data_IF_315819306047
#
_entry.id   IF_315819306047
#
_cell.length_a   1.000
_cell.length_b   1.000
_cell.length_c   1.000
_cell.angle_alpha   90.00
_cell.angle_beta   90.00
_cell.angle_gamma   90.00
#
_symmetry.space_group_name_H-M   'P 1'
#
loop_
_entity.id
_entity.type
_entity.pdbx_description
1 polymer ?
#
# COMPACT_ATOMS: atom_id res chain seq x y z
N UNK A 1 -12.60 8.39 55.59
CA UNK A 1 -13.37 8.40 54.50
C UNK A 1 -13.41 10.40 54.19
N UNK A 2 -12.47 11.09 54.15
CA UNK A 2 -12.30 12.39 54.27
C UNK A 2 -12.32 13.54 53.76
N UNK A 3 -13.08 13.01 52.34
CA UNK A 3 -13.02 14.48 51.28
C UNK A 3 -14.61 14.25 50.28
N UNK A 4 -15.11 13.32 50.93
CA UNK A 4 -16.40 13.50 50.75
C UNK A 4 -16.76 13.29 49.22
N UNK A 5 -17.72 14.28 48.62
CA UNK A 5 -18.31 14.07 47.34
C UNK A 5 -17.35 14.82 46.13
N UNK A 6 -16.98 15.86 47.04
CA UNK A 6 -15.78 16.61 45.79
C UNK A 6 -14.25 15.62 45.73
N UNK A 7 -14.05 14.84 46.57
CA UNK A 7 -12.87 13.41 46.63
C UNK A 7 -13.17 12.37 44.87
N UNK A 8 -14.64 12.53 44.65
CA UNK A 8 -15.09 11.67 43.44
C UNK A 8 -14.85 11.86 42.13
N UNK A 9 -14.68 13.94 42.35
CA UNK A 9 -15.09 14.32 41.55
C UNK A 9 -13.53 15.15 40.70
N UNK A 10 -12.22 14.37 41.71
CA UNK A 10 -10.92 14.84 41.08
C UNK A 10 -10.48 13.77 40.13
N UNK A 11 -9.74 13.99 39.34
CA UNK A 11 -8.99 13.31 38.37
C UNK A 11 -7.38 12.27 39.06
N UNK A 12 -7.95 11.61 39.87
CA UNK A 12 -6.75 10.68 40.87
C UNK A 12 -5.60 10.25 39.87
N UNK A 13 -4.92 11.01 38.65
CA UNK A 13 -4.33 10.45 37.74
C UNK A 13 -2.79 11.63 38.18
N UNK A 14 -2.74 12.51 38.92
CA UNK A 14 -1.62 13.02 39.57
C UNK A 14 -1.92 13.50 40.58
N UNK A 15 -1.06 12.88 41.32
CA UNK A 15 -1.03 13.67 43.41
C UNK A 15 -1.07 15.15 42.95
N UNK A 16 -2.38 16.33 43.94
CA UNK A 16 -2.35 17.27 44.35
C UNK A 16 -0.50 17.93 44.68
N UNK A 17 -1.02 19.05 43.52
CA UNK A 17 0.55 19.53 43.83
C UNK A 17 1.47 19.18 43.02
N UNK A 18 1.49 18.51 42.39
CA UNK A 18 2.51 18.21 40.96
C UNK A 18 2.60 19.11 39.95
N UNK A 19 4.05 20.21 39.82
CA UNK A 19 3.44 21.08 38.74
C UNK A 19 3.85 20.62 37.28
N UNK A 20 3.02 21.01 36.12
CA UNK A 20 3.25 20.88 35.30
C UNK A 20 4.22 20.96 34.38
N UNK A 21 4.73 20.17 33.47
CA UNK A 21 6.21 20.34 32.83
C UNK A 21 6.08 21.40 32.34
N UNK A 22 7.42 22.68 32.59
CA UNK A 22 7.77 24.11 31.90
C UNK A 22 7.34 23.78 30.48
N UNK A 23 6.79 25.00 30.16
CA UNK A 23 6.97 25.52 28.65
C UNK A 23 8.11 25.19 27.86
N UNK A 24 9.54 25.77 28.61
CA UNK A 24 10.79 25.52 28.61
C UNK A 24 10.83 24.39 27.83
N UNK A 25 10.92 23.23 28.86
CA UNK A 25 11.22 22.00 28.56
C UNK A 25 10.18 21.07 27.56
N UNK A 26 9.10 21.70 27.18
CA UNK A 26 8.37 21.14 26.07
C UNK A 26 8.93 21.99 24.66
N UNK A 27 9.19 23.26 25.09
CA UNK A 27 9.78 23.39 23.67
C UNK A 27 11.60 23.08 23.53
N UNK A 28 12.35 22.47 25.02
CA UNK A 28 13.29 21.88 24.36
C UNK A 28 13.71 20.56 23.82
N UNK A 29 11.94 19.45 24.26
CA UNK A 29 11.76 18.28 23.86
C UNK A 29 11.78 18.17 22.35
N UNK A 30 10.59 19.54 21.65
CA UNK A 30 10.26 19.59 20.63
C UNK A 30 11.34 19.70 19.60
N UNK A 31 12.41 20.98 19.97
CA UNK A 31 13.25 21.51 19.37
C UNK A 31 14.13 20.00 18.97
N UNK A 32 14.63 19.40 20.36
CA UNK A 32 15.87 18.12 19.79
C UNK A 32 15.19 17.14 19.22
N UNK A 33 13.95 16.58 19.42
CA UNK A 33 13.16 15.68 18.17
C UNK A 33 13.00 15.80 17.11
N UNK A 34 13.48 17.28 16.36
CA UNK A 34 13.42 17.59 15.14
C UNK A 34 14.81 17.17 14.40
N UNK A 35 15.97 17.73 15.60
CA UNK A 35 17.53 16.87 15.28
C UNK A 35 17.86 15.80 15.40
N UNK A 36 18.93 16.10 14.70
CA UNK A 36 19.62 14.00 14.90
C UNK A 36 20.15 13.47 16.10
N UNK A 37 20.02 12.64 17.34
CA UNK A 37 20.25 12.42 18.81
C UNK A 37 21.54 11.86 18.12
N UNK A 38 22.56 12.99 19.60
CA UNK A 38 23.83 12.99 19.79
C UNK A 38 24.60 11.35 19.63
N UNK A 39 23.88 10.37 19.64
CA UNK A 39 24.59 9.12 19.92
C UNK A 39 23.80 8.05 18.29
N UNK A 40 24.77 7.18 18.25
CA UNK A 40 24.74 6.54 17.01
C UNK A 40 23.21 5.98 16.77
N UNK A 41 22.31 6.64 16.39
CA UNK A 41 21.01 6.08 16.07
C UNK A 41 20.09 7.21 14.66
N UNK A 42 19.05 6.90 14.16
CA UNK A 42 18.46 7.12 12.95
C UNK A 42 17.45 8.41 13.76
N UNK A 43 16.95 8.21 15.07
CA UNK A 43 15.83 9.06 15.59
C UNK A 43 15.74 8.94 17.25
N UNK A 44 15.20 10.04 17.60
CA UNK A 44 14.93 9.29 18.70
C UNK A 44 14.00 8.83 19.62
N UNK A 45 14.66 7.85 20.67
CA UNK A 45 13.84 7.28 21.61
C UNK A 45 13.25 8.11 22.62
N UNK A 46 11.73 7.59 23.00
CA UNK A 46 11.42 8.34 24.30
C UNK A 46 12.50 8.11 25.60
N UNK A 47 13.00 7.09 25.89
CA UNK A 47 14.35 6.92 27.44
C UNK A 47 14.88 7.92 26.42
N UNK A 48 15.99 7.77 25.24
CA UNK A 48 17.18 8.88 25.19
C UNK A 48 16.46 9.93 25.20
N UNK A 49 15.33 10.73 24.48
CA UNK A 49 14.91 11.86 25.10
C UNK A 49 14.70 12.15 25.96
N UNK A 50 13.96 11.53 27.01
CA UNK A 50 13.84 11.41 28.69
C UNK A 50 14.98 11.44 29.39
N UNK A 51 16.51 11.03 29.21
CA UNK A 51 17.71 11.16 29.64
C UNK A 51 18.16 12.78 29.34
N UNK A 52 18.04 12.69 28.06
CA UNK A 52 18.74 14.24 27.80
C UNK A 52 18.06 15.57 28.42
N UNK A 53 16.49 15.54 28.37
CA UNK A 53 16.20 16.62 28.71
C UNK A 53 15.85 16.80 30.50
N UNK A 54 16.29 15.29 31.24
CA UNK A 54 16.32 15.23 32.63
C UNK A 54 14.52 14.94 32.73
N UNK A 55 13.88 14.64 32.30
CA UNK A 55 12.55 14.26 32.03
C UNK A 55 11.92 12.40 32.09
N UNK A 56 11.05 12.26 32.45
CA UNK A 56 10.18 10.81 32.68
C UNK A 56 9.84 10.52 31.52
N UNK A 57 9.83 9.24 30.88
CA UNK A 57 9.35 8.66 29.82
C UNK A 57 8.26 8.60 29.04
N UNK A 58 7.64 8.42 30.48
CA UNK A 58 5.53 9.27 30.38
C UNK A 58 5.38 10.61 30.03
N UNK A 59 6.60 11.29 30.54
CA UNK A 59 6.27 12.83 30.24
C UNK A 59 6.52 13.59 28.28
N UNK A 60 7.56 12.88 28.40
CA UNK A 60 8.38 12.72 26.52
C UNK A 60 7.03 12.07 25.72
N UNK A 61 6.40 10.97 26.40
CA UNK A 61 5.78 10.19 25.30
C UNK A 61 4.22 11.39 25.39
N UNK A 62 3.84 12.00 26.40
CA UNK A 62 2.64 12.59 26.45
C UNK A 62 2.84 14.04 25.56
N UNK A 63 4.15 14.62 25.78
CA UNK A 63 4.40 15.80 24.59
C UNK A 63 4.79 15.69 23.72
N UNK A 64 5.22 14.17 23.17
CA UNK A 64 5.35 14.10 21.70
C UNK A 64 3.87 13.69 21.20
N UNK A 65 2.82 12.80 21.82
CA UNK A 65 1.39 12.68 21.36
C UNK A 65 0.71 14.26 21.35
N UNK A 66 1.06 15.39 22.28
CA UNK A 66 0.21 16.41 22.29
C UNK A 66 0.66 17.18 20.84
N UNK A 67 2.24 17.03 20.47
CA UNK A 67 2.40 17.35 19.02
C UNK A 67 2.70 16.95 17.96
N UNK A 68 1.89 15.43 17.79
CA UNK A 68 1.64 14.75 17.17
C UNK A 68 3.27 14.60 16.52
N UNK A 69 4.14 14.49 17.47
CA UNK A 69 5.51 14.09 17.06
C UNK A 69 5.58 12.63 17.05
N UNK A 70 6.40 11.64 15.94
CA UNK A 70 6.39 10.20 15.77
C UNK A 70 8.31 10.15 15.27
N UNK A 71 8.82 10.11 16.08
CA UNK A 71 10.35 10.08 15.29
C UNK A 71 10.69 8.69 14.82
N UNK A 72 9.84 7.68 15.49
CA UNK A 72 10.02 6.36 15.29
C UNK A 72 9.08 5.95 13.71
N UNK A 73 8.34 6.95 13.12
CA UNK A 73 7.51 6.88 12.34
C UNK A 73 8.13 7.57 10.75
N UNK A 74 8.77 6.89 9.92
CA UNK A 74 9.05 7.19 8.95
C UNK A 74 8.08 6.95 7.78
N UNK A 75 7.88 8.06 6.71
CA UNK A 75 6.98 7.62 5.68
C UNK A 75 7.73 7.93 4.40
N UNK A 76 7.77 6.85 3.92
CA UNK A 76 8.58 6.98 2.79
C UNK A 76 7.93 7.37 1.46
N UNK A 77 8.58 8.37 0.86
CA UNK A 77 7.65 9.52 -0.74
C UNK A 77 8.52 9.24 -1.60
N UNK A 78 7.94 9.58 -2.50
CA UNK A 78 8.01 9.76 -4.17
C UNK A 78 7.88 10.24 -4.91
N UNK A 79 8.60 11.91 -5.20
CA UNK A 79 7.93 12.26 -6.10
C UNK A 79 7.96 12.04 -7.43
N UNK A 80 7.04 12.11 -8.31
CA UNK A 80 7.19 11.71 -9.37
C UNK A 80 7.75 13.26 -10.67
N UNK A 81 8.88 12.28 -11.27
CA UNK A 81 9.50 13.49 -12.29
C UNK A 81 9.04 12.85 -13.35
N UNK A 82 8.10 12.31 -14.13
CA UNK A 82 7.15 12.31 -15.17
C UNK A 82 7.25 13.61 -15.66
N UNK A 83 6.96 14.04 -16.65
CA UNK A 83 7.07 15.34 -17.50
C UNK A 83 5.40 15.51 -17.72
N UNK A 84 4.92 14.23 -18.30
CA UNK A 84 3.43 14.37 -18.57
C UNK A 84 2.65 13.82 -17.41
N UNK A 85 3.39 13.98 -15.95
CA UNK A 85 2.25 13.81 -14.89
C UNK A 85 0.73 14.10 -15.07
N UNK A 86 0.77 15.36 -15.17
CA UNK A 86 -0.94 15.75 -14.61
C UNK A 86 -1.44 15.65 -16.18
N UNK A 87 -1.07 15.24 -17.56
CA UNK A 87 -1.85 14.72 -18.15
C UNK A 87 -2.06 13.16 -18.16
N UNK A 88 -1.32 11.92 -17.68
CA UNK A 88 -1.52 10.95 -17.28
C UNK A 88 -2.43 10.94 -16.42
N UNK A 89 -2.51 11.78 -15.27
CA UNK A 89 -2.91 11.38 -14.00
C UNK A 89 -5.00 11.98 -14.28
N UNK A 90 -4.80 12.93 -14.93
CA UNK A 90 -6.19 13.25 -15.91
C UNK A 90 -6.82 12.14 -16.54
N UNK A 91 -6.18 11.63 -17.51
CA UNK A 91 -6.64 10.39 -18.25
C UNK A 91 -6.92 9.38 -17.46
N UNK A 92 -6.00 8.82 -16.19
CA UNK A 92 -6.02 7.46 -15.98
C UNK A 92 -7.69 8.10 -14.96
N UNK A 93 -7.33 8.73 -14.10
CA UNK A 93 -8.45 9.26 -13.15
C UNK A 93 -9.94 9.53 -14.40
N UNK A 94 -9.89 9.82 -15.31
CA UNK A 94 -10.95 10.04 -16.12
C UNK A 94 -11.79 9.02 -16.50
N UNK A 95 -10.90 8.15 -16.79
CA UNK A 95 -11.09 6.49 -17.13
C UNK A 95 -11.82 5.81 -15.84
N UNK A 96 -11.49 6.40 -14.03
CA UNK A 96 -11.99 6.19 -12.90
C UNK A 96 -13.40 6.23 -12.97
N UNK A 97 -13.42 8.10 -13.23
CA UNK A 97 -14.67 8.78 -12.38
C UNK A 97 -15.81 8.37 -13.88
N UNK A 98 -15.20 8.60 -15.39
CA UNK A 98 -16.38 8.41 -16.20
C UNK A 98 -15.64 7.55 -17.80
N UNK A 99 -15.72 6.44 -17.11
CA UNK A 99 -15.64 5.55 -18.23
C UNK A 99 -16.12 5.38 -19.29
N UNK A 100 -15.54 5.23 -20.63
CA UNK A 100 -16.37 5.21 -22.21
C UNK A 100 -17.54 4.10 -22.01
N UNK A 101 -18.48 4.79 -22.48
CA UNK A 101 -19.50 4.01 -22.86
C UNK A 101 -18.92 2.87 -24.18
N UNK A 102 -19.66 1.57 -23.69
CA UNK A 102 -19.86 0.35 -24.68
C UNK A 102 -18.38 -0.05 -24.18
N UNK A 103 -17.27 0.30 -23.47
CA UNK A 103 -16.02 -0.02 -23.18
C UNK A 103 -16.02 -0.69 -21.57
N UNK A 104 -14.95 -1.86 -21.90
CA UNK A 104 -14.11 -2.06 -20.66
C UNK A 104 -13.39 -1.55 -19.81
N UNK A 105 -13.25 -0.79 -18.93
CA UNK A 105 -11.77 -0.42 -17.94
C UNK A 105 -11.11 -1.29 -17.34
N UNK A 106 -9.69 -1.75 -17.50
CA UNK A 106 -8.88 -2.67 -16.64
C UNK A 106 -7.82 -1.47 -16.50
N UNK A 107 -7.24 -2.49 -14.80
CA UNK A 107 -6.44 -1.60 -14.30
C UNK A 107 -5.53 -3.45 -14.05
N UNK A 108 -4.71 -2.92 -14.97
CA UNK A 108 -3.46 -4.19 -15.03
C UNK A 108 -2.10 -3.76 -14.40
N UNK A 109 -1.78 -5.14 -13.54
CA UNK A 109 -0.03 -5.38 -13.70
C UNK A 109 -0.42 -7.08 -12.54
N UNK A 110 1.03 -7.00 -12.42
CA UNK A 110 1.54 -8.23 -12.29
C UNK A 110 1.78 -8.31 -11.04
N UNK A 111 1.99 -8.99 -9.82
CA UNK A 111 2.44 -9.49 -8.58
C UNK A 111 3.47 -10.33 -8.71
N UNK A 112 4.49 -9.89 -8.95
CA UNK A 112 5.72 -10.97 -9.08
C UNK A 112 6.82 -11.89 -7.96
N UNK A 113 7.41 -13.25 -7.81
CA UNK A 113 7.63 -13.68 -7.17
C UNK A 113 6.92 -14.09 -5.65
N UNK A 114 5.74 -14.34 -5.66
CA UNK A 114 4.85 -15.11 -4.65
C UNK A 114 5.85 -16.22 -4.00
N UNK A 115 5.83 -15.87 -3.31
CA UNK A 115 6.57 -17.69 -2.62
C UNK A 115 5.70 -18.86 -2.41
N UNK A 116 5.77 -19.62 -2.24
CA UNK A 116 5.30 -20.88 -1.66
C UNK A 116 5.72 -21.26 -0.17
N UNK A 117 5.76 -20.32 0.69
CA UNK A 117 6.54 -20.67 2.03
C UNK A 117 5.71 -21.79 2.77
N UNK A 118 6.23 -22.98 3.14
CA UNK A 118 5.99 -23.82 3.95
C UNK A 118 6.62 -24.15 5.26
N UNK A 119 5.79 -23.61 6.50
CA UNK A 119 6.24 -23.84 7.71
C UNK A 119 7.02 -25.25 8.30
N UNK A 120 7.94 -25.29 9.07
CA UNK A 120 8.49 -26.44 9.48
C UNK A 120 7.62 -27.13 10.61
N UNK A 121 7.01 -26.12 11.21
CA UNK A 121 5.99 -26.16 11.82
C UNK A 121 4.92 -26.22 12.42
N UNK A 122 3.85 -26.88 12.96
CA UNK A 122 2.46 -26.05 12.86
C UNK A 122 2.38 -25.28 14.42
N UNK A 123 1.85 -24.03 14.03
CA UNK A 123 1.58 -22.85 14.67
C UNK A 123 0.60 -23.17 15.64
N UNK A 124 0.68 -22.41 16.64
CA UNK A 124 0.06 -22.54 17.72
C UNK A 124 -1.85 -21.65 17.39
N UNK A 125 -2.80 -22.05 17.50
CA UNK A 125 -3.58 -21.59 17.61
C UNK A 125 -4.41 -20.32 18.26
N UNK A 126 -5.23 -19.46 17.88
CA UNK A 126 -5.17 -18.55 18.57
C UNK A 126 -6.19 -18.79 20.19
N UNK A 127 -5.88 -18.22 21.39
CA UNK A 127 -6.49 -18.54 22.57
C UNK A 127 -6.82 -17.19 23.26
N UNK A 128 -7.93 -17.21 24.37
CA UNK A 128 -8.27 -16.03 24.47
C UNK A 128 -7.20 -15.23 25.80
N UNK A 129 -7.03 -13.72 25.28
CA UNK A 129 -5.58 -13.38 26.17
C UNK A 129 -4.25 -13.59 25.09
N UNK A 130 -3.95 -14.49 24.10
CA UNK A 130 -2.88 -14.65 23.72
C UNK A 130 -2.92 -15.03 21.90
N UNK A 131 -2.48 -14.12 21.24
CA UNK A 131 -2.78 -14.11 19.99
C UNK A 131 -2.04 -15.18 19.52
N UNK A 132 -2.20 -15.57 17.76
CA UNK A 132 -1.70 -16.48 17.73
C UNK A 132 -0.38 -16.93 17.30
N UNK A 133 0.29 -17.90 17.11
CA UNK A 133 2.18 -18.10 17.16
C UNK A 133 2.43 -18.78 15.71
N UNK A 134 3.79 -18.56 15.45
CA UNK A 134 3.89 -19.46 13.90
C UNK A 134 5.50 -19.28 13.87
N UNK A 135 6.02 -20.23 13.71
CA UNK A 135 7.61 -20.35 13.91
C UNK A 135 8.45 -19.43 12.59
N UNK A 136 9.40 -18.78 13.34
CA UNK A 136 10.34 -18.10 12.08
C UNK A 136 10.94 -18.96 10.87
N UNK A 137 11.00 -20.25 11.04
CA UNK A 137 11.54 -21.43 10.12
C UNK A 137 10.49 -21.34 9.03
N UNK A 138 11.01 -21.45 7.70
CA UNK A 138 10.02 -21.86 6.76
C UNK A 138 10.88 -22.65 5.48
N UNK A 139 10.47 -23.47 5.20
CA UNK A 139 10.72 -23.89 3.50
C UNK A 139 10.60 -23.12 2.41
N UNK A 140 10.94 -22.89 1.49
CA UNK A 140 10.76 -22.31 0.41
C UNK A 140 10.39 -23.22 -1.04
N UNK A 141 9.47 -23.54 -1.46
CA UNK A 141 9.15 -24.91 -2.41
C UNK A 141 8.81 -23.92 -3.95
N UNK A 142 9.30 -22.77 -3.97
CA UNK A 142 8.98 -22.15 -5.07
C UNK A 142 8.53 -20.57 -5.13
N UNK A 143 8.41 -20.09 -6.36
CA UNK A 143 7.81 -19.16 -6.35
C UNK A 143 6.43 -18.87 -7.53
N UNK A 144 5.76 -17.96 -7.71
CA UNK A 144 4.93 -17.67 -8.91
C UNK A 144 4.42 -16.08 -9.17
N UNK A 145 4.36 -15.71 -10.56
CA UNK A 145 3.90 -14.88 -10.50
C UNK A 145 2.59 -14.27 -10.81
N UNK A 146 1.63 -13.39 -10.56
CA UNK A 146 0.01 -13.65 -10.39
C UNK A 146 0.02 -12.44 -11.27
N UNK A 147 -0.80 -12.12 -12.57
CA UNK A 147 -1.03 -11.36 -13.43
C UNK A 147 -2.89 -11.16 -13.24
N UNK A 148 -2.69 -9.89 -13.27
CA UNK A 148 -4.08 -9.48 -12.56
C UNK A 148 -4.55 -8.42 -13.57
N UNK A 149 -6.20 -8.20 -13.75
CA UNK A 149 -6.92 -7.43 -14.60
C UNK A 149 -8.18 -6.96 -13.29
N UNK A 150 -7.73 -5.81 -12.62
CA UNK A 150 -9.02 -5.50 -12.00
C UNK A 150 -10.27 -4.81 -13.06
N UNK A 151 -11.38 -5.53 -13.09
CA UNK A 151 -12.25 -4.37 -14.16
C UNK A 151 -12.56 -3.30 -13.31
N UNK A 152 -12.88 -1.65 -13.76
CA UNK A 152 -13.02 -1.04 -12.95
C UNK A 152 -14.62 -0.51 -12.58
N UNK A 153 -15.31 -1.20 -13.26
CA UNK A 153 -16.73 -1.09 -13.49
C UNK A 153 -17.52 -1.98 -12.54
N UNK A 154 -17.41 -3.15 -11.94
CA UNK A 154 -17.54 -4.20 -11.19
C UNK A 154 -16.80 -4.91 -10.05
N UNK A 155 -15.22 -4.31 -10.59
CA UNK A 155 -14.52 -5.02 -9.51
C UNK A 155 -14.09 -6.10 -9.70
N UNK A 156 -14.63 -7.24 -10.53
CA UNK A 156 -14.09 -8.69 -11.04
C UNK A 156 -12.85 -8.40 -11.06
N UNK A 157 -12.09 -9.44 -10.95
CA UNK A 157 -10.79 -9.77 -11.33
C UNK A 157 -10.54 -11.02 -12.39
N UNK A 158 -9.52 -10.79 -13.28
CA UNK A 158 -9.39 -11.77 -14.28
C UNK A 158 -7.97 -11.76 -13.82
N UNK A 159 -7.51 -13.04 -13.20
CA UNK A 159 -5.98 -13.71 -12.65
C UNK A 159 -5.54 -14.34 -13.27
N UNK A 160 -4.24 -14.70 -13.79
CA UNK A 160 -3.67 -15.71 -14.26
C UNK A 160 -1.99 -15.93 -13.86
N UNK A 161 -1.75 -16.99 -13.26
CA UNK A 161 -0.49 -17.70 -12.63
C UNK A 161 -0.05 -17.84 -13.47
N UNK A 162 1.45 -17.46 -13.52
CA UNK A 162 2.56 -17.88 -14.34
C UNK A 162 4.31 -18.06 -13.59
N UNK A 163 4.94 -18.66 -14.61
CA UNK A 163 6.18 -18.41 -13.83
C UNK A 163 6.80 -17.48 -13.38
N UNK A 164 6.79 -16.40 -14.66
CA UNK A 164 7.49 -15.86 -14.94
C UNK A 164 6.76 -14.26 -15.61
N UNK A 165 7.20 -13.38 -15.10
CA UNK A 165 6.63 -12.42 -15.70
C UNK A 165 7.25 -11.31 -17.12
N UNK A 166 7.70 -11.80 -18.27
CA UNK A 166 8.43 -11.23 -19.32
C UNK A 166 7.36 -10.91 -20.23
N UNK A 167 7.52 -10.39 -21.19
CA UNK A 167 6.54 -9.60 -22.69
C UNK A 167 6.30 -11.01 -23.11
N UNK A 168 6.74 -12.12 -23.32
CA UNK A 168 5.55 -13.03 -23.96
C UNK A 168 4.70 -13.62 -22.38
N UNK A 169 4.93 -14.00 -21.05
CA UNK A 169 3.84 -14.09 -20.20
C UNK A 169 2.82 -13.10 -20.65
N UNK A 170 2.79 -11.68 -20.37
CA UNK A 170 1.87 -10.59 -20.15
C UNK A 170 1.45 -10.72 -21.63
N UNK A 171 1.91 -11.27 -23.06
CA UNK A 171 0.99 -11.14 -24.44
C UNK A 171 -0.11 -12.65 -23.76
N UNK A 172 0.42 -13.56 -23.56
CA UNK A 172 -0.34 -14.41 -22.82
C UNK A 172 -2.12 -14.25 -21.78
N UNK A 173 -1.33 -13.13 -21.04
CA UNK A 173 -2.29 -12.65 -20.19
C UNK A 173 -3.30 -12.09 -21.11
N UNK A 174 -2.58 -10.99 -22.07
CA UNK A 174 -3.69 -10.15 -23.00
C UNK A 174 -4.71 -11.20 -23.74
N UNK A 175 -3.67 -12.13 -24.35
CA UNK A 175 -4.87 -13.35 -24.78
C UNK A 175 -5.85 -13.60 -23.91
N UNK A 176 -5.80 -13.79 -22.82
CA UNK A 176 -6.70 -14.35 -22.08
C UNK A 176 -7.76 -13.19 -21.88
N UNK A 177 -7.71 -11.91 -21.47
CA UNK A 177 -8.45 -10.97 -21.13
C UNK A 177 -9.40 -10.79 -22.66
N UNK A 178 -8.52 -10.72 -24.06
CA UNK A 178 -9.50 -10.93 -24.90
C UNK A 178 -10.32 -11.66 -25.37
N UNK A 179 -10.14 -12.88 -24.80
CA UNK A 179 -11.15 -14.11 -24.75
C UNK A 179 -12.58 -14.03 -24.14
N UNK A 180 -12.02 -13.57 -22.93
CA UNK A 180 -13.21 -13.53 -21.17
C UNK A 180 -14.01 -12.03 -21.57
N UNK A 181 -13.15 -11.14 -22.83
CA UNK A 181 -14.23 -9.62 -22.44
C UNK A 181 -14.91 -9.66 -23.77
N UNK A 182 -16.39 -9.63 -23.91
CA UNK A 182 -17.30 -9.86 -25.11
C UNK A 182 -16.74 -9.34 -25.87
N UNK A 183 -17.34 -9.26 -27.15
CA UNK A 183 -16.97 -8.69 -28.67
C UNK A 183 -17.37 -7.31 -28.93
N UNK A 184 -17.21 -6.69 -29.40
CA UNK A 184 -18.06 -5.56 -29.81
C UNK A 184 -17.36 -4.65 -28.72
N UNK A 185 -16.90 -4.56 -27.53
CA UNK A 185 -16.31 -3.60 -26.40
C UNK A 185 -14.73 -3.37 -26.81
N UNK A 186 -14.66 -1.84 -26.12
CA UNK A 186 -13.09 -1.35 -26.33
C UNK A 186 -12.93 -1.54 -25.07
N UNK A 187 -11.69 -1.99 -24.76
CA UNK A 187 -10.68 -2.31 -23.85
C UNK A 187 -9.68 -1.27 -23.82
N UNK A 188 -10.06 -0.53 -22.56
CA UNK A 188 -9.17 0.40 -21.48
C UNK A 188 -8.12 -0.41 -20.93
N UNK A 189 -6.96 -0.40 -21.04
CA UNK A 189 -5.86 -0.65 -19.71
C UNK A 189 -4.91 0.36 -19.66
N UNK A 190 -5.09 0.21 -18.15
CA UNK A 190 -4.45 1.20 -17.42
C UNK A 190 -3.16 0.52 -16.49
N UNK A 191 -2.26 1.01 -16.72
CA UNK A 191 -0.72 0.00 -17.07
C UNK A 191 0.39 0.63 -16.40
N UNK A 192 1.42 0.55 -15.17
CA UNK A 192 2.43 0.73 -14.77
C UNK A 192 3.58 1.29 -16.34
N UNK A 193 4.94 1.60 -16.09
CA UNK A 193 5.37 2.04 -16.72
C UNK A 193 6.86 0.98 -17.36
N UNK A 194 6.13 -0.02 -16.62
CA UNK A 194 7.60 -1.31 -16.74
C UNK A 194 7.62 -1.84 -18.31
N UNK A 195 9.02 -1.87 -18.38
CA UNK A 195 9.44 -2.27 -19.85
C UNK A 195 8.90 -3.09 -20.48
N UNK A 196 8.41 -4.50 -19.51
CA UNK A 196 7.72 -5.46 -20.81
C UNK A 196 6.52 -5.15 -20.97
N UNK A 197 5.39 -3.53 -20.52
CA UNK A 197 4.27 -3.11 -21.23
C UNK A 197 4.65 -2.73 -22.70
N UNK A 198 5.97 -2.17 -22.85
CA UNK A 198 6.72 -1.12 -23.68
C UNK A 198 7.33 -1.95 -25.07
N UNK A 199 7.21 -3.31 -24.48
CA UNK A 199 7.94 -4.20 -25.65
C UNK A 199 7.81 -4.53 -27.11
N UNK A 200 8.40 -4.55 -27.92
CA UNK A 200 8.30 -4.21 -29.66
C UNK A 200 7.19 -5.25 -29.54
N UNK A 201 6.99 -6.66 -29.28
CA UNK A 201 6.32 -7.52 -29.67
C UNK A 201 4.68 -7.36 -28.94
N UNK A 202 4.57 -6.62 -27.93
CA UNK A 202 3.65 -6.45 -27.22
C UNK A 202 2.96 -4.76 -27.61
N UNK A 203 3.87 -4.13 -28.49
CA UNK A 203 3.13 -2.87 -29.45
C UNK A 203 2.76 -3.63 -30.95
N UNK A 204 3.27 -4.96 -31.38
CA UNK A 204 3.34 -5.85 -32.69
C UNK A 204 1.57 -6.34 -32.46
N UNK A 205 1.40 -6.74 -30.98
CA UNK A 205 0.42 -7.25 -30.69
C UNK A 205 -0.90 -6.33 -30.48
N UNK A 206 -0.54 -5.34 -30.05
CA UNK A 206 -1.76 -3.64 -29.98
C UNK A 206 -2.06 -3.41 -31.20
N UNK A 207 -1.09 -3.56 -32.27
CA UNK A 207 -1.26 -3.03 -33.96
C UNK A 207 -2.50 -3.94 -34.79
N UNK A 208 -2.62 -5.00 -33.81
CA UNK A 208 -3.45 -6.45 -34.25
C UNK A 208 -4.93 -6.56 -33.51
N UNK A 209 -4.87 -5.73 -32.49
CA UNK A 209 -6.22 -5.84 -31.55
C UNK A 209 -6.37 -4.53 -31.27
N UNK A 210 -7.31 -3.94 -32.77
CA UNK A 210 -7.49 -2.10 -32.72
C UNK A 210 -8.77 -1.55 -31.52
N UNK A 211 -9.09 -2.47 -30.72
CA UNK A 211 -10.53 -2.31 -29.75
C UNK A 211 -9.30 -2.11 -28.37
N UNK A 212 -8.21 -2.35 -28.46
CA UNK A 212 -7.21 -2.06 -27.23
C UNK A 212 -6.91 -0.48 -27.13
N UNK A 213 -6.68 0.02 -25.90
CA UNK A 213 -6.36 1.21 -25.79
C UNK A 213 -5.26 0.91 -24.64
N UNK A 214 -4.18 1.52 -24.37
CA UNK A 214 -3.18 1.58 -22.95
C UNK A 214 -2.87 2.95 -22.70
N UNK A 215 -3.04 3.15 -21.16
CA UNK A 215 -3.17 4.11 -20.81
C UNK A 215 -2.21 3.90 -19.35
N UNK A 216 -0.89 5.11 -19.68
CA UNK A 216 0.04 4.55 -18.64
C UNK A 216 0.31 5.52 -17.81
N UNK A 217 0.18 5.27 -16.13
CA UNK A 217 0.55 6.04 -15.03
C UNK A 217 1.64 6.73 -15.03
N UNK A 218 1.75 7.90 -14.19
CA UNK A 218 2.96 8.74 -14.04
C UNK A 218 4.32 8.06 -13.66
N UNK A 219 5.02 7.95 -13.86
CA UNK A 219 6.21 7.37 -13.29
C UNK A 219 6.19 7.40 -11.98
N UNK A 220 6.67 6.18 -10.80
CA UNK A 220 6.76 6.46 -9.33
C UNK A 220 5.20 6.43 -8.90
N UNK A 221 4.38 6.17 -9.67
CA UNK A 221 2.62 6.76 -9.35
C UNK A 221 1.79 4.83 -9.35
N UNK A 222 2.36 3.92 -8.76
CA UNK A 222 1.84 2.52 -8.90
C UNK A 222 0.26 2.99 -7.85
N UNK A 223 -0.21 3.58 -7.07
CA UNK A 223 -1.01 4.28 -6.14
C UNK A 223 -2.01 4.33 -7.08
N UNK A 224 -2.05 4.52 -8.32
CA UNK A 224 -3.00 5.00 -9.46
C UNK A 224 -3.36 4.42 -10.10
N UNK A 225 -2.90 2.71 -9.83
CA UNK A 225 -3.24 1.27 -9.93
C UNK A 225 -3.89 0.62 -9.41
N UNK A 226 -5.16 0.90 -9.73
CA UNK A 226 -6.12 -0.04 -8.92
C UNK A 226 -6.29 -1.29 -8.15
N UNK A 227 -5.42 -1.88 -9.57
CA UNK A 227 -5.42 -3.74 -9.02
C UNK A 227 -4.15 -3.77 -7.49
N UNK A 228 -3.36 -2.70 -7.55
CA UNK A 228 -3.06 -2.68 -6.15
C UNK A 228 -3.38 -2.59 -4.79
N UNK A 229 -4.35 -2.04 -4.61
CA UNK A 229 -5.66 -2.55 -3.60
C UNK A 229 -6.00 -3.84 -3.51
N UNK A 230 -6.49 -4.29 -5.09
CA UNK A 230 -6.52 -6.39 -4.74
C UNK A 230 -5.35 -6.93 -4.56
N UNK A 231 -3.90 -6.45 -4.84
CA UNK A 231 -2.81 -6.95 -4.30
C UNK A 231 -2.64 -7.09 -2.80
N UNK A 232 -2.66 -5.71 -2.56
CA UNK A 232 -2.79 -6.26 -1.09
C UNK A 232 -3.91 -6.60 0.02
N UNK A 233 -5.01 -6.59 -1.08
CA UNK A 233 -6.07 -7.66 0.22
C UNK A 233 -5.48 -8.81 0.23
N UNK A 234 -5.21 -9.24 -1.13
CA UNK A 234 -4.68 -10.91 -1.29
C UNK A 234 -4.19 -11.01 -0.28
N UNK A 235 -2.73 -9.94 -0.32
CA UNK A 235 -1.44 -10.29 0.60
C UNK A 235 -1.97 -10.32 1.90
N UNK A 236 -2.77 -9.35 2.60
CA UNK A 236 -2.98 -9.15 4.18
C UNK A 236 -3.98 -10.44 4.19
N UNK A 237 -4.81 -11.10 3.84
CA UNK A 237 -5.79 -12.19 4.04
C UNK A 237 -5.47 -13.78 3.59
N UNK A 238 -4.63 -13.66 2.47
CA UNK A 238 -4.29 -14.89 2.17
C UNK A 238 -2.94 -15.46 2.17
N UNK A 239 -2.12 -14.67 1.33
CA UNK A 239 -0.35 -15.02 1.39
C UNK A 239 0.08 -14.72 2.61
N UNK A 240 0.07 -13.47 3.46
CA UNK A 240 1.05 -13.91 4.24
C UNK A 240 1.16 -14.41 5.77
N UNK A 241 -0.20 -15.26 5.67
CA UNK A 241 -0.06 -16.00 7.18
C UNK A 241 -0.57 -17.53 6.48
N UNK A 242 -0.69 -17.86 4.87
CA UNK A 242 -0.69 -19.02 4.34
C UNK A 242 0.61 -19.50 4.44
N UNK A 243 0.32 -20.99 4.29
CA UNK A 243 1.34 -22.63 4.81
C UNK A 243 0.91 -23.27 3.36
N UNK A 244 1.90 -23.07 2.37
CA UNK A 244 1.82 -23.51 0.89
C UNK A 244 2.84 -24.44 0.81
N UNK A 245 2.58 -25.90 0.19
CA UNK A 245 3.39 -26.97 0.64
C UNK A 245 4.48 -27.14 -0.72
N UNK A 246 3.57 -26.54 -2.14
CA UNK A 246 3.92 -26.18 -3.60
C UNK A 246 3.63 -24.98 -4.12
N UNK A 247 4.01 -24.79 -5.33
CA UNK A 247 4.13 -23.99 -5.73
C UNK A 247 2.44 -23.91 -6.47
N UNK A 248 2.12 -25.18 -6.70
CA UNK A 248 0.43 -25.39 -7.42
C UNK A 248 -0.19 -25.27 -6.18
N UNK A 249 -0.39 -25.42 -5.07
CA UNK A 249 -1.06 -25.16 -3.78
C UNK A 249 -1.31 -23.76 -3.91
N UNK A 250 -0.11 -23.33 -4.07
CA UNK A 250 -0.18 -21.60 -3.80
C UNK A 250 -1.30 -20.95 -4.72
N UNK A 251 -0.29 -21.57 -6.18
CA UNK A 251 -1.87 -21.12 -7.24
C UNK A 251 -3.16 -21.57 -6.98
N UNK A 252 -3.67 -22.56 -6.66
CA UNK A 252 -4.41 -23.28 -6.51
C UNK A 252 -5.70 -22.18 -5.20
N UNK A 253 -4.40 -21.75 -4.03
CA UNK A 253 -5.29 -20.83 -3.60
C UNK A 253 -5.46 -19.38 -3.94
N UNK A 254 -4.63 -18.96 -4.85
CA UNK A 254 -5.08 -17.80 -5.14
C UNK A 254 -6.08 -17.82 -6.44
N UNK A 255 -6.09 -18.90 -6.92
CA UNK A 255 -7.48 -18.57 -7.88
C UNK A 255 -8.77 -18.63 -7.06
N UNK A 256 -8.83 -19.87 -6.20
CA UNK A 256 -10.15 -19.83 -4.69
C UNK A 256 -10.17 -18.43 -4.36
N UNK A 257 -9.11 -17.67 -4.16
CA UNK A 257 -9.30 -16.62 -3.56
C UNK A 257 -10.02 -15.13 -4.47
N UNK A 258 -9.52 -15.35 -5.92
CA UNK A 258 -10.19 -14.67 -7.10
C UNK A 258 -12.04 -14.68 -7.09
N UNK A 259 -11.86 -16.63 -7.09
CA UNK A 259 -13.19 -16.85 -7.33
C UNK A 259 -14.32 -15.90 -6.20
N UNK A 260 -13.89 -16.00 -5.02
CA UNK A 260 -14.19 -15.89 -3.95
C UNK A 260 -14.34 -14.57 -3.85
N UNK A 261 -13.19 -13.53 -4.14
CA UNK A 261 -13.89 -11.79 -4.51
C UNK A 261 -14.75 -11.69 -5.32
N UNK A 262 -14.82 -12.74 -6.69
CA UNK A 262 -15.50 -12.22 -7.50
C UNK A 262 -17.27 -12.34 -7.88
N UNK A 263 -17.25 -13.25 -6.63
CA UNK A 263 -18.44 -13.91 -6.20
C UNK A 263 -19.31 -12.90 -5.32
N UNK A 264 -17.98 -12.50 -4.37
CA UNK A 264 -19.02 -12.30 -2.70
C UNK A 264 -18.25 -10.76 -2.81
N UNK A 265 -17.86 -9.99 -3.15
CA UNK A 265 -16.54 -9.01 -2.67
C UNK A 265 -16.77 -7.86 -3.73
N UNK A 266 -16.88 -8.56 -5.01
CA UNK A 266 -16.34 -7.37 -6.21
C UNK A 266 -17.58 -6.50 -5.78
N UNK A 267 -16.56 -5.04 -6.09
CA UNK A 267 -17.38 -3.97 -6.14
C UNK A 267 -17.01 -2.39 -7.03
N UNK A 268 -17.48 -1.63 -7.69
CA UNK A 268 -16.68 -0.94 -8.60
C UNK A 268 -15.74 -0.32 -7.79
N UNK A 269 -15.25 0.35 -8.71
CA UNK A 269 -13.87 0.99 -8.21
C UNK A 269 -14.34 2.86 -8.04
N UNK A 270 -14.16 3.20 -7.00
CA UNK A 270 -14.58 4.46 -6.67
C UNK A 270 -13.23 5.26 -6.70
N UNK A 271 -12.47 6.55 -7.40
CA UNK A 271 -11.92 7.23 -7.47
C UNK A 271 -12.28 8.45 -6.27
N UNK A 272 -12.01 9.00 -5.51
CA UNK A 272 -12.12 9.66 -4.64
C UNK A 272 -11.47 11.44 -4.31
N UNK A 273 -9.92 11.23 -4.69
CA UNK A 273 -9.24 12.11 -4.39
C UNK A 273 -9.61 13.11 -6.19
N UNK A 274 -9.39 14.44 -5.31
CA UNK A 274 -9.28 15.39 -6.88
C UNK A 274 -7.88 15.14 -7.10
N UNK A 275 -7.60 15.16 -8.39
CA UNK A 275 -6.58 15.32 -8.90
C UNK A 275 -5.40 16.92 -9.12
N UNK A 276 -6.08 17.91 -9.07
CA UNK A 276 -5.49 18.97 -9.18
C UNK A 276 -4.80 19.23 -7.87
N UNK A 277 -5.33 18.74 -6.43
CA UNK A 277 -4.90 18.99 -5.32
C UNK A 277 -3.82 17.60 -5.40
N UNK A 278 -3.60 16.55 -5.88
CA UNK A 278 -2.29 15.82 -5.96
C UNK A 278 -1.34 16.63 -6.94
N UNK A 279 -1.99 16.91 -7.75
CA UNK A 279 -0.82 18.11 -8.22
C UNK A 279 0.09 18.78 -7.88
N UNK A 280 -1.21 19.93 -7.19
CA UNK A 280 -0.62 20.68 -6.48
C UNK A 280 0.36 20.53 -4.93
N UNK A 281 0.00 19.26 -4.09
CA UNK A 281 1.12 18.86 -3.58
C UNK A 281 2.32 18.17 -4.08
N UNK A 282 2.29 17.45 -5.44
CA UNK A 282 3.91 17.37 -6.00
C UNK A 282 4.86 18.65 -6.29
N UNK A 283 4.05 19.68 -6.87
CA UNK A 283 4.78 20.61 -6.89
C UNK A 283 5.08 21.38 -5.71
N UNK A 284 4.27 21.20 -4.80
CA UNK A 284 4.44 21.86 -3.60
C UNK A 284 5.81 20.96 -2.89
N UNK A 285 5.99 19.72 -2.77
CA UNK A 285 7.10 18.89 -2.68
C UNK A 285 8.28 19.13 -3.54
N UNK A 286 8.09 19.11 -4.57
CA UNK A 286 9.46 19.76 -5.57
C UNK A 286 10.13 21.26 -4.93
N UNK A 287 9.20 22.09 -4.29
CA UNK A 287 9.58 23.47 -4.12
C UNK A 287 10.53 23.74 -2.83
N UNK A 288 9.82 22.18 -2.17
CA UNK A 288 9.96 22.01 -0.46
C UNK A 288 11.93 21.42 -0.34
N UNK A 289 11.85 20.40 -1.39
CA UNK A 289 13.17 20.19 -1.87
C UNK A 289 14.59 20.51 -2.66
N UNK A 290 14.05 21.66 -3.68
CA UNK A 290 15.01 22.72 -3.93
C UNK A 290 15.28 23.66 -2.92
N UNK A 291 14.22 23.87 -1.69
CA UNK A 291 14.60 24.86 -0.87
C UNK A 291 15.62 24.41 0.42
N UNK A 292 16.40 22.98 0.48
CA UNK A 292 16.74 22.26 1.06
C UNK A 292 18.07 22.21 0.87
N UNK A 293 18.63 22.04 -0.37
CA UNK A 293 19.93 22.82 -1.43
C UNK A 293 20.01 23.91 -2.14
#
# INVERSE_FOLDING_TARGET
>A
MAEGVDGLLREKTRPPGTPRTPDEKVGEVIRLTQEPPPHEATHWTIRAMGKAVGLAASTVREIWKAHGLSPHRWRQFKLSNDRAFAEKLHDVVGLYVSPPAHAVVLSVDEKSQIQALDRTQPGLPLKKGRGPTMTHDYKRNGTTTLFAALNVLDGSVIGQNMQRHRHQEFIRFLNRIERDVPEGKAIHVILDNYCTHKHSKVRAWLVRHPRWTFHFIPTSSSWLNAVEGFFAKLTRRRLKHGVFHSVVDLQAAINRFIAEHNTTEAKPFVWRANPDDIIAARNRGFQMLDSIH
#
